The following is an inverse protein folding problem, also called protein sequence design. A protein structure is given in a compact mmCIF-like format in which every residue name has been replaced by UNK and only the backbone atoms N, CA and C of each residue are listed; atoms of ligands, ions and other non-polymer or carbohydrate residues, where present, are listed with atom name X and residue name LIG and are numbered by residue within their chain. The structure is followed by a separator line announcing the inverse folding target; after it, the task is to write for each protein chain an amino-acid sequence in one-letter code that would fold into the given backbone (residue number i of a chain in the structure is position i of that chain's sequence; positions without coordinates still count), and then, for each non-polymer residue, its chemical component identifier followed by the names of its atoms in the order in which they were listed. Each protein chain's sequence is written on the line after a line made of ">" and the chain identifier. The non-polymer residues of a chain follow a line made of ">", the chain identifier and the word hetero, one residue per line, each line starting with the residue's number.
data_IF_477613913545
#
_entry.id   IF_477613913545
#
_cell.length_a   1.000
_cell.length_b   1.000
_cell.length_c   1.000
_cell.angle_alpha   90.00
_cell.angle_beta   90.00
_cell.angle_gamma   90.00
#
_symmetry.space_group_name_H-M   'P 1'
#
loop_
_entity.id
_entity.type
_entity.pdbx_description
1 polymer ?
#
# COMPACT_ATOMS: atom_id res chain seq x y z
N UNK A 1 -6.58 -14.18 -17.04
CA UNK A 1 -6.42 -12.88 -16.70
C UNK A 1 -4.74 -12.46 -16.60
N UNK A 2 -4.15 -11.16 -17.28
CA UNK A 2 -2.92 -11.37 -17.15
C UNK A 2 -2.36 -10.67 -15.78
N UNK A 3 -1.68 -11.00 -15.06
CA UNK A 3 -1.11 -10.30 -13.53
C UNK A 3 -0.96 -9.33 -13.87
N UNK A 4 -0.84 -8.41 -14.74
CA UNK A 4 -0.44 -6.76 -14.47
C UNK A 4 -1.75 -6.08 -14.88
N UNK A 5 -2.65 -7.24 -15.69
CA UNK A 5 -4.08 -6.60 -16.01
C UNK A 5 -5.20 -6.32 -14.91
N UNK A 6 -5.06 -7.31 -14.01
CA UNK A 6 -5.71 -7.19 -12.94
C UNK A 6 -4.57 -6.28 -11.59
N UNK A 7 -3.55 -6.07 -11.69
CA UNK A 7 -2.65 -5.30 -11.27
C UNK A 7 -2.97 -3.63 -11.00
N UNK A 8 -2.94 -3.44 -12.33
CA UNK A 8 -3.88 -2.40 -12.96
C UNK A 8 -5.12 -1.92 -12.51
N UNK A 9 -6.05 -2.89 -13.06
CA UNK A 9 -7.29 -3.06 -12.51
C UNK A 9 -7.81 -2.36 -11.26
N UNK A 10 -7.04 -3.13 -10.44
CA UNK A 10 -7.31 -3.26 -8.80
C UNK A 10 -6.94 -1.53 -7.84
N UNK A 11 -6.00 -1.08 -9.00
CA UNK A 11 -5.05 -0.25 -8.01
C UNK A 11 -6.03 1.00 -8.33
N UNK A 12 -6.97 0.82 -9.66
CA UNK A 12 -7.78 1.93 -10.17
C UNK A 12 -9.10 1.89 -9.19
N UNK A 13 -9.26 0.73 -7.91
CA UNK A 13 -10.05 0.90 -6.94
C UNK A 13 -10.34 0.79 -5.58
N UNK A 14 -8.83 0.87 -5.65
CA UNK A 14 -8.27 1.59 -4.02
C UNK A 14 -8.13 2.94 -3.65
N UNK A 15 -8.74 2.83 -2.36
CA UNK A 15 -8.09 4.63 -1.87
C UNK A 15 -6.76 5.14 -2.51
N UNK A 16 -6.76 6.41 -3.09
CA UNK A 16 -5.45 7.26 -3.24
C UNK A 16 -4.21 6.95 -2.04
N UNK A 17 -3.18 6.66 -2.03
CA UNK A 17 -2.25 7.20 -0.90
C UNK A 17 -2.55 8.46 -1.21
N UNK A 18 -1.75 8.89 0.35
CA UNK A 18 -1.77 9.98 0.86
C UNK A 18 -0.46 10.34 1.46
N UNK A 19 0.35 11.27 1.09
CA UNK A 19 1.61 11.56 1.30
C UNK A 19 1.73 13.45 2.09
N UNK A 20 1.85 13.05 3.02
CA UNK A 20 1.77 14.46 3.86
C UNK A 20 3.07 15.08 4.74
N UNK A 21 3.49 16.30 4.78
CA UNK A 21 4.26 16.85 5.24
C UNK A 21 4.21 17.44 6.62
N UNK A 22 4.45 16.76 7.88
CA UNK A 22 4.36 17.16 8.74
C UNK A 22 5.05 16.96 10.17
N UNK A 23 5.12 17.96 11.00
CA UNK A 23 6.38 18.10 12.35
C UNK A 23 7.69 18.02 11.48
N UNK A 24 7.81 18.43 10.73
CA UNK A 24 9.35 18.36 9.99
C UNK A 24 9.77 16.65 9.18
N UNK A 25 8.53 15.94 9.01
CA UNK A 25 8.57 14.86 8.74
C UNK A 25 7.80 14.44 7.61
N UNK A 26 7.61 13.51 6.94
CA UNK A 26 6.97 12.78 5.97
C UNK A 26 5.61 11.61 6.96
N UNK A 27 4.59 11.50 6.80
CA UNK A 27 3.66 10.73 7.01
C UNK A 27 2.86 9.90 5.26
N UNK A 28 2.98 8.82 5.35
CA UNK A 28 2.04 7.89 4.54
C UNK A 28 0.89 7.24 4.88
N UNK A 29 0.10 7.55 4.87
CA UNK A 29 -1.29 6.52 4.53
C UNK A 29 -2.12 6.25 3.51
N UNK A 30 -2.74 4.77 3.46
CA UNK A 30 -4.43 4.75 3.26
C UNK A 30 -5.53 4.74 3.77
N UNK A 31 -6.28 5.79 3.28
CA UNK A 31 -7.57 6.11 3.80
C UNK A 31 -8.41 4.58 4.23
N UNK A 32 -8.94 4.30 5.54
CA UNK A 32 -9.44 3.01 5.64
C UNK A 32 -8.47 1.93 5.70
N UNK A 33 -7.23 1.66 5.43
CA UNK A 33 -6.24 0.55 5.69
C UNK A 33 -6.14 0.96 6.67
N UNK A 34 -5.59 -0.21 7.82
CA UNK A 34 -4.21 0.02 9.32
C UNK A 34 -3.12 -0.15 8.88
N UNK A 35 -2.93 0.51 7.32
CA UNK A 35 -1.55 0.85 7.15
C UNK A 35 -1.01 2.00 7.03
N UNK A 36 0.44 2.25 7.43
CA UNK A 36 0.55 4.13 7.65
C UNK A 36 2.39 4.16 8.23
N UNK A 37 3.17 4.64 7.31
CA UNK A 37 4.51 5.18 7.63
C UNK A 37 5.35 6.21 7.60
N UNK A 38 5.91 6.70 8.65
CA UNK A 38 6.19 8.30 9.01
C UNK A 38 7.79 7.84 8.69
N UNK A 39 8.95 8.99 8.47
CA UNK A 39 10.21 9.39 8.20
C UNK A 39 10.33 10.68 8.47
N UNK A 40 11.81 10.88 8.42
CA UNK A 40 12.52 12.21 8.30
C UNK A 40 12.16 12.74 6.76
N UNK A 41 12.59 11.80 5.52
CA UNK A 41 12.14 12.39 4.25
C UNK A 41 11.34 11.75 3.97
N UNK A 42 10.80 12.47 2.40
CA UNK A 42 9.91 11.69 1.96
C UNK A 42 10.40 9.76 1.33
N UNK A 43 11.48 10.04 0.56
CA UNK A 43 12.25 8.62 -0.03
C UNK A 43 11.83 7.52 1.22
N UNK A 44 12.63 8.12 2.44
CA UNK A 44 12.31 7.27 3.45
C UNK A 44 11.02 6.63 4.00
N UNK A 45 9.87 8.05 4.16
CA UNK A 45 8.65 7.54 4.35
C UNK A 45 7.36 6.91 3.37
N UNK A 46 8.31 6.88 1.89
CA UNK A 46 7.53 5.75 0.84
C UNK A 46 8.44 4.28 1.17
N UNK A 47 9.56 4.23 1.44
CA UNK A 47 10.57 2.90 1.80
C UNK A 47 9.69 2.57 2.84
N UNK A 48 9.64 2.59 3.78
CA UNK A 48 8.87 2.18 5.22
C UNK A 48 7.44 2.12 4.82
N UNK A 49 7.13 2.90 4.09
CA UNK A 49 5.60 2.19 3.71
C UNK A 49 5.21 0.78 2.41
N UNK A 50 6.45 0.74 1.67
CA UNK A 50 6.59 -0.42 1.28
C UNK A 50 6.59 -1.40 1.99
N UNK A 51 7.76 -1.36 2.91
CA UNK A 51 7.99 -2.29 3.62
C UNK A 51 6.36 -2.67 4.82
N UNK A 52 6.02 -1.48 5.00
CA UNK A 52 4.65 -1.92 6.03
C UNK A 52 3.74 -2.48 4.87
N UNK A 53 3.38 -2.42 3.94
CA UNK A 53 2.57 -3.13 3.13
C UNK A 53 3.05 -4.20 2.84
N UNK A 54 4.14 -4.77 2.61
CA UNK A 54 4.32 -6.64 2.04
C UNK A 54 4.52 -7.14 3.35
N UNK A 55 4.51 -6.70 4.67
CA UNK A 55 4.55 -6.92 5.93
C UNK A 55 2.92 -7.53 6.56
N UNK A 56 2.01 -6.22 6.13
CA UNK A 56 0.57 -6.58 5.72
C UNK A 56 0.04 -7.76 5.35
N UNK A 57 0.92 -7.63 3.96
CA UNK A 57 -0.03 -8.93 2.99
C UNK A 57 0.86 -10.00 3.66
N UNK A 58 1.66 -10.31 4.11
CA UNK A 58 2.20 -11.26 4.70
C UNK A 58 1.60 -11.78 6.34
N UNK A 59 0.72 -10.65 6.84
CA UNK A 59 0.31 -11.08 8.45
C UNK A 59 -1.24 -11.28 7.10
N UNK A 60 -1.74 -10.54 6.40
CA UNK A 60 -3.22 -11.14 6.12
C UNK A 60 -3.49 -12.32 5.41
N UNK A 61 -2.61 -12.67 4.99
CA UNK A 61 -2.59 -14.64 4.14
C UNK A 61 -2.66 -15.06 6.07
N UNK A 62 -1.80 -14.76 6.96
CA UNK A 62 -0.92 -15.72 7.62
C UNK A 62 -2.04 -16.30 9.18
N UNK A 63 -3.36 -14.31 9.03
CA UNK A 63 -4.00 -14.68 10.58
C UNK A 63 -5.03 -13.49 10.65
N UNK A 64 -4.97 -12.45 9.19
CA UNK A 64 -6.20 -11.76 9.04
C UNK A 64 -7.48 -11.65 7.88
N UNK A 65 -7.20 -12.69 7.21
CA UNK A 65 -7.83 -12.96 6.21
C UNK A 65 -9.90 -13.26 6.84
N UNK A 66 -9.32 -13.75 8.04
CA UNK A 66 -10.87 -13.59 8.82
C UNK A 66 -11.01 -12.84 9.56
N UNK A 67 -10.27 -11.93 10.19
CA UNK A 67 -10.66 -10.86 10.71
C UNK A 67 -11.43 -9.78 10.27
N UNK A 68 -12.95 -9.43 11.05
CA UNK A 68 -14.12 -8.79 10.41
C UNK A 68 -13.40 -7.04 10.04
N UNK A 69 -12.24 -6.36 10.35
CA UNK A 69 -12.37 -5.28 10.47
C UNK A 69 -10.44 -5.23 9.06
N UNK A 70 -10.44 -6.47 8.53
CA UNK A 70 -9.61 -6.76 7.64
C UNK A 70 -9.96 -7.41 5.96
N UNK A 71 -10.71 -8.47 6.31
CA UNK A 71 -11.24 -9.38 5.40
C UNK A 71 -11.44 -8.60 3.80
N UNK A 72 -11.85 -7.10 3.84
CA UNK A 72 -12.20 -6.59 2.68
C UNK A 72 -10.97 -6.50 2.08
N UNK A 73 -9.97 -6.41 2.80
CA UNK A 73 -8.40 -5.97 2.28
C UNK A 73 -7.88 -6.62 1.04
N UNK A 74 -8.44 -7.59 0.53
CA UNK A 74 -7.73 -8.58 -0.73
C UNK A 74 -7.73 -7.86 -1.81
N UNK A 75 -8.34 -6.46 -2.18
CA UNK A 75 -7.71 -5.81 -3.77
C UNK A 75 -5.98 -5.34 -3.08
N UNK A 76 -6.33 -4.54 -1.98
CA UNK A 76 -4.97 -3.88 -1.30
C UNK A 76 -3.67 -5.50 -1.23
N UNK A 77 -4.22 -6.26 -0.74
CA UNK A 77 -3.06 -7.58 -0.09
C UNK A 77 -2.89 -8.18 -2.43
N UNK A 78 -3.68 -8.27 -2.88
CA UNK A 78 -3.44 -8.71 -4.57
C UNK A 78 -2.53 -7.39 -5.32
N UNK A 79 -2.97 -6.37 -4.96
CA UNK A 79 -1.87 -4.97 -5.53
C UNK A 79 -0.57 -5.45 -5.02
N UNK A 80 -0.39 -5.40 -3.67
CA UNK A 80 0.92 -5.86 -3.27
C UNK A 80 1.94 -6.77 -3.90
N UNK A 81 0.90 -8.02 -3.39
CA UNK A 81 1.43 -9.10 -3.71
C UNK A 81 1.68 -9.25 -5.90
N UNK A 82 1.10 -8.83 -6.35
CA UNK A 82 1.06 -8.92 -7.86
C UNK A 82 2.33 -7.12 -8.18
N UNK A 83 2.88 -6.82 -7.26
CA UNK A 83 3.38 -5.79 -7.86
C UNK A 83 4.93 -6.10 -7.18
N UNK A 84 6.42 -5.56 -7.93
CA UNK A 84 7.55 -5.22 -7.88
C UNK A 84 7.37 -3.61 -6.54
N UNK A 85 8.84 -3.29 -5.81
CA UNK A 85 8.85 -2.37 -5.08
C UNK A 85 8.78 -1.31 -5.70
N UNK A 86 9.51 -0.99 -6.90
CA UNK A 86 9.16 -0.09 -7.80
C UNK A 86 7.49 0.22 -8.41
N UNK A 87 7.02 -0.42 -8.59
CA UNK A 87 5.54 -0.44 -9.01
C UNK A 87 4.87 0.10 -7.88
N UNK A 88 5.36 -0.55 -6.45
CA UNK A 88 4.61 0.30 -5.16
C UNK A 88 4.75 1.45 -5.25
N UNK A 89 6.21 1.99 -5.44
CA UNK A 89 6.64 3.29 -5.00
C UNK A 89 5.74 4.12 -5.92
N UNK A 90 6.28 3.79 -7.25
CA UNK A 90 4.95 4.76 -8.53
C UNK A 90 3.58 4.68 -7.71
N UNK A 91 3.45 3.52 -7.93
CA UNK A 91 1.58 3.75 -7.16
C UNK A 91 1.46 4.74 -6.14
N UNK A 92 2.38 5.02 -4.71
CA UNK A 92 2.38 5.24 -3.90
C UNK A 92 2.45 6.92 -4.02
N UNK A 93 3.12 7.16 -4.88
CA UNK A 93 3.50 9.15 -4.89
C UNK A 93 2.84 9.12 -6.27
N UNK A 94 1.95 8.10 -6.37
CA UNK A 94 0.26 8.35 -7.77
C UNK A 94 1.23 9.24 -8.71
N UNK A 95 2.29 8.29 -9.27
CA UNK A 95 2.24 8.10 -10.70
C UNK A 95 1.88 6.99 -11.89
N UNK A 96 0.50 7.00 -11.25
CA UNK A 96 0.05 5.64 -12.26
C UNK A 96 -1.29 6.83 -12.68
N UNK A 97 -0.93 6.83 -13.99
CA UNK A 97 -2.17 7.22 -14.34
C UNK A 97 -2.14 7.17 -15.81
#
# INVERSE_FOLDING_TARGET
>A
MDADRLRVSLVGVLPSPQVVAEDGGWSVFLPGVPVAADASTFDEAIDEMVLALREYADDWQERLLDASNHRNNWALVQVVELSDDAQLREWLVGATR
#
